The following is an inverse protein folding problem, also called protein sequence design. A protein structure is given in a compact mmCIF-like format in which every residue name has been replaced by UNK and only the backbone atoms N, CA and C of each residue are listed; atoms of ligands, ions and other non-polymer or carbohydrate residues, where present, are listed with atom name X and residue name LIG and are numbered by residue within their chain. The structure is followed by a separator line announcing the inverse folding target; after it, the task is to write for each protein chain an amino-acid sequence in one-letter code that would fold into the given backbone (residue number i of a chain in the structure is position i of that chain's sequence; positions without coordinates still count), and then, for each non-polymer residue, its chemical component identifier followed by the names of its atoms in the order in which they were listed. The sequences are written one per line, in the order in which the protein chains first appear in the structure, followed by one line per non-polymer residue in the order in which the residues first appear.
data_IF_351225785784
#
_entry.id   IF_351225785784
#
_cell.length_a   1.000
_cell.length_b   1.000
_cell.length_c   1.000
_cell.angle_alpha   90.00
_cell.angle_beta   90.00
_cell.angle_gamma   90.00
#
_symmetry.space_group_name_H-M   'P 1'
#
loop_
_entity.id
_entity.type
_entity.pdbx_description
1 polymer ?
#
# COMPACT_ATOMS: atom_id res chain seq x y z
N UNK A 1 -7.51 -2.26 -1.03
CA UNK A 1 -7.11 -3.40 -0.64
C UNK A 1 -6.63 -3.34 0.57
N UNK A 2 -7.01 -2.93 2.06
CA UNK A 2 -6.80 -2.49 3.05
C UNK A 2 -5.50 -3.28 4.17
N UNK A 3 -4.54 -3.80 3.85
CA UNK A 3 -3.88 -4.59 4.61
C UNK A 3 -3.97 -4.15 6.34
N UNK A 4 -3.94 -4.93 6.96
CA UNK A 4 -3.64 -4.26 8.99
C UNK A 4 -3.05 -5.19 9.28
N UNK A 5 -2.23 -4.35 10.52
CA UNK A 5 -1.49 -5.26 11.31
C UNK A 5 -1.86 -4.92 12.79
N UNK A 6 -2.16 -5.51 13.27
CA UNK A 6 -2.73 -5.43 14.95
C UNK A 6 -2.49 -6.44 16.19
N UNK A 7 -1.32 -6.09 16.75
CA UNK A 7 -0.78 -7.14 17.84
C UNK A 7 -0.44 -6.04 19.03
N UNK A 8 -1.74 -6.58 19.77
CA UNK A 8 -1.75 -5.35 21.29
C UNK A 8 -0.44 -5.90 21.99
N UNK A 9 0.00 -7.05 22.27
CA UNK A 9 1.26 -7.05 23.40
C UNK A 9 2.08 -6.10 23.16
N UNK A 10 2.30 -5.96 21.48
CA UNK A 10 3.62 -5.33 20.99
C UNK A 10 3.29 -3.66 20.48
N UNK A 11 1.77 -3.20 21.19
CA UNK A 11 1.18 -1.81 20.93
C UNK A 11 1.22 -1.68 19.50
N UNK A 12 0.66 -2.62 18.31
CA UNK A 12 0.95 -2.65 16.76
C UNK A 12 -0.62 -2.47 16.32
N UNK A 13 -1.03 -1.39 15.42
CA UNK A 13 -2.58 -0.91 15.05
C UNK A 13 -2.10 -0.11 14.07
N UNK A 14 -1.76 -0.66 12.92
CA UNK A 14 -1.54 -0.06 12.04
C UNK A 14 -2.29 -0.61 10.47
N UNK A 15 -2.21 0.37 9.44
CA UNK A 15 -2.71 -0.52 7.94
C UNK A 15 -1.78 -0.10 7.42
N UNK A 16 -1.91 -0.45 6.03
CA UNK A 16 -1.08 0.03 4.78
C UNK A 16 -2.34 -0.33 3.62
N UNK A 17 -2.92 0.75 2.54
CA UNK A 17 -3.51 0.79 1.48
C UNK A 17 -2.72 0.93 0.59
N UNK A 18 -3.57 0.11 -0.56
CA UNK A 18 -2.42 0.23 -2.04
C UNK A 18 -3.58 0.08 -2.88
N UNK A 19 -3.13 1.05 -4.03
CA UNK A 19 -4.64 1.74 -5.09
C UNK A 19 -4.05 1.80 -6.41
N UNK A 20 -4.06 1.26 -7.36
CA UNK A 20 -3.67 1.68 -8.32
C UNK A 20 -4.77 3.01 -9.24
N UNK A 21 -4.38 3.43 -10.03
CA UNK A 21 -4.92 4.76 -10.41
C UNK A 21 -4.35 4.74 -11.86
N UNK A 22 -5.27 5.60 -12.81
CA UNK A 22 -4.53 5.62 -14.03
C UNK A 22 -3.90 7.40 -14.05
N UNK A 23 -3.16 7.89 -14.26
CA UNK A 23 -2.51 9.25 -14.66
C UNK A 23 -3.45 9.79 -15.91
N UNK A 24 -2.79 11.41 -16.09
CA UNK A 24 -3.75 11.75 -16.97
C UNK A 24 -2.86 11.85 -17.91
N UNK A 25 -2.12 11.38 -18.00
CA UNK A 25 -1.11 11.63 -19.57
C UNK A 25 -0.58 9.89 -20.18
N UNK A 26 -1.74 9.04 -19.61
CA UNK A 26 -1.69 7.27 -19.65
C UNK A 26 -0.39 6.88 -19.23
N UNK A 27 -0.14 7.32 -18.04
CA UNK A 27 0.94 6.94 -17.49
C UNK A 27 -0.33 6.08 -15.72
N UNK A 28 0.64 5.53 -14.96
CA UNK A 28 0.02 4.71 -14.00
C UNK A 28 0.64 4.81 -12.91
N UNK A 29 -0.53 5.16 -11.80
CA UNK A 29 0.51 5.13 -10.12
C UNK A 29 0.30 4.27 -8.94
N UNK A 30 0.88 3.76 -8.18
CA UNK A 30 1.05 2.80 -7.45
C UNK A 30 0.77 4.13 -6.35
N UNK A 31 -1.05 4.42 -5.56
CA UNK A 31 -0.87 4.81 -4.15
C UNK A 31 -0.82 4.27 -3.02
N UNK A 32 0.28 4.81 -2.58
CA UNK A 32 0.49 4.05 -1.10
C UNK A 32 -0.02 4.65 0.08
N UNK A 33 -0.29 4.54 1.23
CA UNK A 33 -0.93 5.09 1.90
C UNK A 33 -0.74 3.77 3.40
N UNK A 34 0.39 4.99 4.70
CA UNK A 34 0.22 4.07 5.98
C UNK A 34 0.52 4.46 6.74
N UNK A 35 -0.36 3.79 8.26
CA UNK A 35 -0.15 4.95 9.63
C UNK A 35 -0.68 3.91 10.72
N UNK A 36 -1.08 4.32 11.41
CA UNK A 36 -1.81 4.28 12.81
C UNK A 36 -2.99 3.94 12.13
N UNK A 37 -4.36 2.91 12.81
CA UNK A 37 -5.47 2.77 12.69
C UNK A 37 -5.96 4.12 13.28
N UNK A 38 -6.86 5.04 12.81
CA UNK A 38 -7.78 5.76 13.77
C UNK A 38 -7.16 7.01 13.38
N UNK A 39 -5.72 7.57 12.78
CA UNK A 39 -4.95 8.44 12.98
C UNK A 39 -4.67 8.97 11.54
N UNK A 40 -4.36 9.99 10.77
CA UNK A 40 -3.87 10.34 9.17
C UNK A 40 -2.86 9.46 9.29
N UNK A 41 -2.67 9.04 7.68
CA UNK A 41 -1.34 8.27 7.36
C UNK A 41 -0.43 8.93 6.59
N UNK A 42 0.47 8.07 6.39
CA UNK A 42 1.31 8.78 5.59
C UNK A 42 1.14 8.29 3.77
N UNK A 43 0.95 9.04 2.67
CA UNK A 43 0.47 9.08 1.19
C UNK A 43 2.04 9.12 0.65
N UNK A 44 2.47 7.92 -0.26
CA UNK A 44 3.66 8.06 -1.47
C UNK A 44 2.76 7.30 -2.70
N UNK A 45 3.51 7.98 -4.07
CA UNK A 45 2.58 7.78 -4.73
C UNK A 45 3.96 7.60 -5.80
N UNK A 46 3.81 6.30 -6.69
CA UNK A 46 4.64 5.69 -7.29
C UNK A 46 4.55 5.95 -8.41
N UNK A 47 5.05 6.45 -9.77
CA UNK A 47 4.69 6.16 -11.51
C UNK A 47 5.32 5.39 -12.51
N UNK A 48 4.42 4.79 -13.05
CA UNK A 48 4.75 3.71 -14.02
C UNK A 48 4.00 3.72 -15.59
N UNK A 49 5.04 3.58 -16.27
CA UNK A 49 4.43 3.81 -17.59
C UNK A 49 3.21 2.97 -18.09
N UNK A 50 3.08 1.97 -17.50
CA UNK A 50 2.21 0.84 -18.00
C UNK A 50 1.11 0.12 -16.46
N UNK A 51 0.29 -0.14 -16.48
CA UNK A 51 -1.13 -0.77 -15.29
C UNK A 51 0.01 -2.09 -15.24
N UNK A 52 0.52 -2.85 -15.99
CA UNK A 52 0.98 -3.96 -15.54
C UNK A 52 2.32 -3.91 -14.80
N UNK A 53 2.96 -2.85 -15.04
CA UNK A 53 4.57 -2.67 -14.28
C UNK A 53 3.76 -2.25 -12.82
N UNK A 54 2.59 -1.48 -12.63
CA UNK A 54 1.85 -0.80 -11.05
C UNK A 54 1.56 -1.85 -10.68
N UNK A 55 0.61 -3.11 -11.24
CA UNK A 55 0.20 -4.05 -10.67
C UNK A 55 0.90 -5.22 -10.27
N UNK A 56 2.26 -5.37 -10.71
CA UNK A 56 3.48 -6.26 -10.47
C UNK A 56 4.19 -5.37 -9.15
N UNK A 57 4.41 -4.21 -9.21
CA UNK A 57 4.76 -3.18 -8.27
C UNK A 57 3.41 -3.23 -6.92
N UNK A 58 2.38 -3.24 -7.05
CA UNK A 58 1.52 -3.79 -5.89
C UNK A 58 1.58 -5.33 -5.33
N UNK A 59 1.66 -6.11 -6.33
CA UNK A 59 1.92 -7.43 -6.03
C UNK A 59 3.38 -7.83 -4.99
N UNK A 60 4.48 -7.55 -5.49
CA UNK A 60 5.73 -7.06 -4.37
C UNK A 60 5.77 -6.82 -3.13
N UNK A 61 4.66 -5.39 -3.53
CA UNK A 61 4.62 -5.02 -1.57
C UNK A 61 3.44 -5.56 -1.25
N UNK A 62 2.46 -6.15 -1.97
CA UNK A 62 1.75 -7.12 -0.79
C UNK A 62 2.16 -8.23 -0.11
N UNK A 63 3.08 -8.47 -0.94
CA UNK A 63 3.76 -10.39 -0.62
C UNK A 63 5.12 -9.39 0.49
N UNK A 64 5.16 -8.48 0.29
CA UNK A 64 6.92 -7.92 1.64
C UNK A 64 5.88 -7.54 2.55
N UNK A 65 4.88 -7.26 2.65
CA UNK A 65 4.17 -6.46 3.79
C UNK A 65 2.87 -8.08 4.31
N UNK A 66 2.82 -9.12 3.85
CA UNK A 66 2.35 -10.29 4.35
C UNK A 66 3.32 -11.11 4.80
N UNK A 67 4.36 -11.29 4.48
CA UNK A 67 5.73 -11.63 5.39
C UNK A 67 5.88 -11.00 7.14
N UNK A 68 5.70 -9.39 6.91
CA UNK A 68 5.75 -9.00 8.11
C UNK A 68 4.31 -8.85 8.93
N UNK A 69 3.47 -9.63 8.63
CA UNK A 69 2.41 -9.84 9.58
C UNK A 69 1.52 -8.99 9.14
N UNK A 70 1.27 -8.54 7.96
CA UNK A 70 -0.23 -7.48 7.11
C UNK A 70 -1.22 -8.59 7.08
N UNK A 71 -2.20 -8.69 7.00
CA UNK A 71 -3.64 -9.46 6.54
C UNK A 71 -4.83 -8.41 6.07
#
# INVERSE_FOLDING_TARGET
MDLTRIDAPNNVHRFYRLEIMPGLFGDWSLVREWGRIGQPGQVRVDWFDTEAAAKDARFDIQMQKAKRGYE
#
